data_IF_985282446359
#
_entry.id   IF_985282446359
#
_cell.length_a   1.000
_cell.length_b   1.000
_cell.length_c   1.000
_cell.angle_alpha   90.00
_cell.angle_beta   90.00
_cell.angle_gamma   90.00
#
_symmetry.space_group_name_H-M   'P 1'
#
loop_
_entity.id
_entity.type
_entity.pdbx_description
1 polymer ?
#
# COMPACT_ATOMS: atom_id res chain seq x y z
N UNK A 1 19.03 -2.76 2.84
CA UNK A 1 18.04 -3.30 4.06
C UNK A 1 17.29 -2.10 3.57
N UNK A 2 15.74 -2.86 3.92
CA UNK A 2 14.79 -1.62 3.06
C UNK A 2 14.89 -0.68 4.48
N UNK A 3 14.31 0.46 4.14
CA UNK A 3 14.56 1.60 5.31
C UNK A 3 13.73 1.32 6.12
N UNK A 4 13.71 1.42 7.71
CA UNK A 4 12.79 0.84 8.63
C UNK A 4 11.19 1.02 8.61
N UNK A 5 10.95 2.00 7.55
CA UNK A 5 9.42 2.77 7.56
C UNK A 5 9.19 1.80 6.20
N UNK A 6 9.67 1.63 5.44
CA UNK A 6 9.07 0.48 4.44
C UNK A 6 9.10 -1.30 5.02
N UNK A 7 9.79 -1.48 5.47
CA UNK A 7 9.80 -2.83 6.47
C UNK A 7 8.51 -2.23 7.46
N UNK A 8 8.69 -1.76 7.89
CA UNK A 8 6.73 -1.70 8.87
C UNK A 8 6.15 -1.68 8.13
N UNK A 9 5.68 -1.00 6.69
CA UNK A 9 4.44 -0.91 6.14
C UNK A 9 4.50 -2.08 5.53
N UNK A 10 5.19 -2.88 5.01
CA UNK A 10 5.13 -4.54 4.39
C UNK A 10 4.53 -5.30 5.43
N UNK A 11 5.06 -5.25 7.16
CA UNK A 11 4.97 -6.20 7.93
C UNK A 11 3.13 -5.55 8.18
N UNK A 12 3.11 -4.49 8.04
CA UNK A 12 1.66 -3.60 8.51
C UNK A 12 0.91 -4.15 7.01
N UNK A 13 1.09 -4.31 6.13
CA UNK A 13 -0.13 -4.72 5.20
C UNK A 13 0.08 -6.43 4.98
N UNK A 14 0.73 -7.02 5.23
CA UNK A 14 1.27 -8.76 5.41
C UNK A 14 0.67 -8.83 6.59
N UNK A 15 0.10 -8.14 7.51
CA UNK A 15 -1.05 -8.55 8.88
C UNK A 15 -1.96 -8.02 8.50
N UNK A 16 -2.95 -7.08 7.44
CA UNK A 16 -3.93 -7.09 6.94
C UNK A 16 -4.31 -7.70 6.27
N UNK A 17 -3.50 -8.31 5.39
CA UNK A 17 -4.03 -9.97 4.72
C UNK A 17 -4.42 -11.12 5.29
N UNK A 18 -4.09 -10.87 6.62
CA UNK A 18 -4.48 -12.24 7.63
C UNK A 18 -5.35 -12.12 8.64
N UNK A 19 -5.86 -10.63 8.62
CA UNK A 19 -7.29 -10.45 9.84
C UNK A 19 -7.45 -8.92 9.46
N UNK A 20 -8.42 -8.81 10.38
CA UNK A 20 -9.20 -7.61 9.86
C UNK A 20 -8.07 -6.22 10.96
N UNK A 21 -8.48 -5.45 10.11
CA UNK A 21 -7.36 -4.20 10.69
C UNK A 21 -8.12 -4.16 12.44
N UNK A 22 -8.81 -4.00 12.84
CA UNK A 22 -9.10 -3.96 14.14
C UNK A 22 -8.25 -4.89 15.03
N UNK A 23 -7.99 -6.09 14.39
CA UNK A 23 -7.20 -6.88 15.44
C UNK A 23 -5.67 -6.74 15.11
N UNK A 24 -5.47 -6.05 14.21
CA UNK A 24 -3.65 -5.50 14.15
C UNK A 24 -3.23 -4.96 15.36
N UNK A 25 -2.00 -5.34 15.71
CA UNK A 25 -1.41 -4.87 17.10
C UNK A 25 -0.03 -4.53 16.81
N UNK A 26 -0.14 -3.18 17.25
CA UNK A 26 1.35 -2.32 16.94
C UNK A 26 2.27 -2.85 17.30
N UNK A 27 2.48 -3.62 18.44
CA UNK A 27 3.57 -4.29 18.88
C UNK A 27 3.93 -5.89 17.85
N UNK A 28 3.04 -6.42 17.12
CA UNK A 28 3.54 -7.40 16.06
C UNK A 28 3.77 -6.79 14.61
N UNK A 29 3.50 -5.86 14.28
CA UNK A 29 4.01 -4.93 13.16
C UNK A 29 5.37 -5.04 13.46
N UNK A 30 5.89 -4.31 14.20
CA UNK A 30 7.26 -3.51 15.15
C UNK A 30 8.11 -5.15 15.29
N UNK A 31 7.77 -6.13 15.80
CA UNK A 31 8.01 -7.33 15.86
C UNK A 31 8.67 -8.39 14.41
N UNK A 32 7.64 -8.06 13.62
CA UNK A 32 8.08 -8.85 12.48
C UNK A 32 8.66 -8.15 11.23
N UNK A 33 8.48 -6.44 11.44
CA UNK A 33 9.41 -5.42 10.99
C UNK A 33 10.69 -5.94 11.20
N UNK A 34 11.11 -6.78 12.21
CA UNK A 34 12.15 -6.40 13.13
C UNK A 34 12.85 -5.24 13.89
N UNK A 35 11.91 -4.01 14.13
CA UNK A 35 12.05 -3.33 14.93
C UNK A 35 11.66 -2.83 16.01
N UNK A 36 12.14 -1.71 16.97
CA UNK A 36 11.03 -1.67 18.00
C UNK A 36 9.77 -0.95 18.23
N UNK A 37 9.60 -1.60 18.87
CA UNK A 37 7.79 -0.63 19.45
C UNK A 37 8.02 0.88 19.31
N UNK A 38 9.50 1.51 20.14
CA UNK A 38 9.39 2.82 19.90
C UNK A 38 9.68 3.12 18.79
N UNK A 39 10.33 3.11 17.88
CA UNK A 39 10.78 3.10 16.38
C UNK A 39 9.38 3.22 15.94
N UNK A 40 8.70 2.27 15.90
CA UNK A 40 7.62 1.99 14.96
C UNK A 40 6.18 3.39 15.13
N UNK A 41 6.49 3.40 16.70
CA UNK A 41 5.56 4.83 17.13
C UNK A 41 6.02 6.25 16.94
N UNK A 42 7.63 6.79 16.91
CA UNK A 42 8.50 7.55 16.47
C UNK A 42 7.95 7.72 14.95
N UNK A 43 8.01 6.57 14.10
CA UNK A 43 8.11 6.97 12.76
C UNK A 43 6.38 7.29 12.23
N UNK A 44 4.99 6.71 13.28
CA UNK A 44 3.86 6.65 12.77
C UNK A 44 3.17 7.59 13.67
N UNK A 45 3.11 7.64 14.85
CA UNK A 45 2.87 7.88 16.17
C UNK A 45 1.36 7.57 16.41
N UNK A 46 0.85 6.68 15.82
CA UNK A 46 -0.55 5.76 16.24
C UNK A 46 -0.70 4.88 15.47
N UNK A 47 -1.71 3.82 15.50
CA UNK A 47 -1.80 2.56 14.58
C UNK A 47 -3.02 3.06 13.57
N UNK A 48 -3.27 4.36 13.60
CA UNK A 48 -4.31 4.73 12.36
C UNK A 48 -3.37 6.07 11.78
N UNK A 49 -2.20 6.45 12.02
CA UNK A 49 -0.80 7.17 11.34
C UNK A 49 -0.28 6.46 10.56
N UNK A 50 0.21 4.88 11.38
CA UNK A 50 0.15 4.03 10.24
C UNK A 50 -0.61 3.40 9.47
N UNK A 51 -2.33 3.47 9.53
CA UNK A 51 -3.04 2.55 8.40
C UNK A 51 -3.12 4.07 7.24
N UNK A 52 -2.88 5.17 7.69
CA UNK A 52 -2.83 6.22 6.65
C UNK A 52 -1.63 6.34 5.77
N UNK A 53 -0.22 6.05 6.26
CA UNK A 53 0.75 5.69 5.85
C UNK A 53 1.12 4.30 4.93
N UNK A 54 0.39 3.59 5.41
CA UNK A 54 0.04 2.19 4.38
C UNK A 54 -0.63 2.76 2.98
N UNK A 55 -1.73 3.06 3.48
CA UNK A 55 -2.91 3.30 2.13
C UNK A 55 -2.03 4.23 1.10
N UNK A 56 -1.40 5.24 2.03
CA UNK A 56 -0.37 6.54 1.13
C UNK A 56 0.03 5.56 -0.20
N UNK A 57 0.94 4.55 0.47
CA UNK A 57 2.07 4.20 0.01
C UNK A 57 1.71 3.66 -1.22
N UNK A 58 0.53 2.37 -1.23
CA UNK A 58 0.02 1.60 -1.71
C UNK A 58 -1.02 2.70 -2.86
N UNK A 59 -1.31 3.45 -2.71
CA UNK A 59 -2.25 4.68 -3.58
C UNK A 59 -0.82 5.24 -4.39
N UNK A 60 0.42 5.79 -3.69
CA UNK A 60 1.07 6.52 -4.46
C UNK A 60 1.86 5.08 -5.55
N UNK A 61 1.93 4.24 -5.45
CA UNK A 61 2.41 2.86 -6.36
C UNK A 61 1.28 2.35 -7.32
N UNK A 62 0.06 2.90 -7.05
CA UNK A 62 -0.95 2.40 -7.86
C UNK A 62 -0.47 4.03 -9.08
N UNK A 63 -0.74 5.37 -8.73
CA UNK A 63 -0.68 6.30 -9.38
C UNK A 63 0.55 6.07 -9.99
N UNK A 64 1.52 5.31 -9.76
CA UNK A 64 2.97 5.56 -10.24
C UNK A 64 2.88 4.41 -11.77
N UNK A 65 1.99 3.40 -11.66
CA UNK A 65 1.70 2.22 -12.62
C UNK A 65 1.11 3.09 -13.62
N UNK A 66 -0.24 4.06 -13.24
CA UNK A 66 -1.12 5.07 -14.21
C UNK A 66 -0.59 5.72 -15.03
N UNK A 67 0.67 6.65 -14.44
CA UNK A 67 1.77 7.17 -15.07
C UNK A 67 2.26 6.74 -16.14
N UNK A 68 2.78 5.64 -15.95
CA UNK A 68 3.75 4.65 -16.79
C UNK A 68 3.24 4.39 -17.82
N UNK A 69 2.04 3.70 -17.65
CA UNK A 69 0.97 3.44 -19.06
C UNK A 69 0.23 4.45 -19.64
N UNK A 70 -0.07 5.97 -19.01
CA UNK A 70 -0.22 6.77 -19.79
C UNK A 70 1.10 7.41 -20.38
N UNK A 71 2.14 7.31 -20.23
CA UNK A 71 3.41 8.03 -20.40
C UNK A 71 3.89 6.90 -21.84
N UNK A 72 3.82 6.14 -21.69
CA UNK A 72 3.82 4.41 -22.34
C UNK A 72 4.01 4.54 -24.11
N UNK A 73 4.46 3.78 -24.55
CA UNK A 73 4.81 4.09 -26.06
C UNK A 73 3.12 3.73 -26.53
N UNK A 74 3.07 4.24 -27.82
CA UNK A 74 1.57 3.60 -28.42
C UNK A 74 0.47 4.52 -28.81
N UNK A 75 -0.39 4.63 -29.46
CA UNK A 75 -1.47 5.66 -30.01
C UNK A 75 -2.31 5.40 -28.61
N UNK A 76 -3.25 7.03 -28.48
CA UNK A 76 -3.84 7.51 -27.53
C UNK A 76 -4.99 6.47 -26.89
N UNK A 77 -5.11 5.71 -28.02
CA UNK A 77 -6.28 4.38 -27.60
C UNK A 77 -5.48 3.23 -26.91
N UNK A 78 -4.33 3.02 -27.08
CA UNK A 78 -3.47 1.72 -26.65
C UNK A 78 -2.84 2.83 -25.03
N UNK A 79 -2.83 3.44 -25.14
CA UNK A 79 -2.23 3.62 -23.94
C UNK A 79 -3.79 4.09 -22.64
N UNK A 80 -4.65 4.51 -23.22
CA UNK A 80 -6.17 4.35 -22.54
C UNK A 80 -6.15 2.42 -22.15
N UNK A 81 -6.30 2.04 -22.91
CA UNK A 81 -6.17 0.63 -22.89
C UNK A 81 -5.11 0.14 -21.68
N UNK A 82 -3.72 0.71 -21.99
CA UNK A 82 -2.95 -0.06 -20.78
C UNK A 82 -3.42 0.70 -19.48
N UNK A 83 -4.04 1.62 -19.13
CA UNK A 83 -4.44 1.95 -18.19
C UNK A 83 -5.16 1.70 -17.35
N UNK A 84 -6.56 1.10 -18.23
CA UNK A 84 -7.80 0.55 -17.94
C UNK A 84 -7.25 -1.02 -17.23
N UNK A 85 -6.26 -1.84 -17.91
CA UNK A 85 -5.74 -3.08 -17.33
C UNK A 85 -4.72 -3.22 -16.04
N UNK A 86 -3.94 -1.89 -16.47
CA UNK A 86 -3.47 -1.55 -15.11
C UNK A 86 -4.06 -1.48 -13.59
N UNK A 87 -5.23 -0.66 -13.95
CA UNK A 87 -6.28 -0.36 -12.84
C UNK A 87 -7.09 -1.40 -12.42
N UNK A 88 -7.46 -2.27 -13.28
CA UNK A 88 -8.21 -3.86 -12.54
C UNK A 88 -7.37 -4.83 -12.48
N UNK A 89 -5.74 -4.73 -13.05
CA UNK A 89 -5.01 -5.55 -12.47
C UNK A 89 -4.38 -5.15 -10.87
N UNK A 90 -4.06 -4.09 -10.54
CA UNK A 90 -3.98 -2.84 -9.27
C UNK A 90 -5.20 -3.31 -8.34
N UNK A 91 -6.25 -3.27 -8.52
CA UNK A 91 -7.80 -3.55 -7.94
C UNK A 91 -7.38 -4.84 -7.34
N UNK A 92 -7.45 -6.03 -8.70
CA UNK A 92 -7.47 -6.86 -8.08
C UNK A 92 -6.28 -7.44 -7.09
N UNK A 93 -5.20 -7.11 -7.10
CA UNK A 93 -4.06 -7.80 -6.10
C UNK A 93 -4.13 -7.35 -5.04
N UNK A 94 -4.36 -6.04 -4.92
CA UNK A 94 -4.32 -4.66 -3.71
C UNK A 94 -5.33 -4.72 -3.16
N UNK A 95 -5.96 -4.84 -1.87
CA UNK A 95 -6.93 -4.99 -1.08
C UNK A 95 -7.62 -3.42 -0.76
N UNK A 96 -6.46 -2.98 -0.45
CA UNK A 96 -6.41 -1.20 -0.54
C UNK A 96 -6.54 -0.10 -1.53
N UNK A 97 -5.79 -0.67 -2.50
CA UNK A 97 -6.27 -0.40 -3.66
C UNK A 97 -7.42 -0.14 -4.31
N UNK A 98 -8.40 -1.42 -4.01
CA UNK A 98 -9.28 -1.41 -4.28
C UNK A 98 -10.49 -1.07 -3.63
N UNK A 99 -9.97 -0.64 -2.24
CA UNK A 99 -11.16 -0.06 -1.04
C UNK A 99 -10.42 1.71 -1.89
N UNK A 100 -9.72 1.75 -2.10
CA UNK A 100 -9.50 3.26 -2.65
C UNK A 100 -10.34 3.65 -3.69
N UNK A 101 -10.69 2.77 -5.17
CA UNK A 101 -11.37 2.88 -6.19
C UNK A 101 -12.58 2.82 -5.91
N UNK A 102 -13.35 2.24 -5.01
CA UNK A 102 -14.72 1.20 -5.09
C UNK A 102 -15.52 1.64 -3.86
N UNK A 103 -14.76 2.58 -2.98
CA UNK A 103 -15.22 2.35 -1.72
C UNK A 103 -15.65 1.53 -0.45
N UNK A 104 -14.97 0.09 -1.52
CA UNK A 104 -15.62 -1.15 -0.95
C UNK A 104 -14.31 -2.54 -0.28
#
# INVERSE_FOLDING_TARGET
MPAARESLLDAAYAALARRPWSAVRMVDVAAAAGVSRQTLYNEFGSKDGLARALVRRETDGYLAGVDRALTGHGDPRERLTATAEWTVAAARDNALVRAVLTGC
#
